data_IF_289775477282
#
_entry.id   IF_289775477282
#
_cell.length_a   1.000
_cell.length_b   1.000
_cell.length_c   1.000
_cell.angle_alpha   90.00
_cell.angle_beta   90.00
_cell.angle_gamma   90.00
#
_symmetry.space_group_name_H-M   'P 1'
#
loop_
_entity.id
_entity.type
_entity.pdbx_description
1 polymer ?
#
# COMPACT_ATOMS: atom_id res chain seq x y z
N UNK A 1 28.37 8.07 -17.96
CA UNK A 1 27.89 8.43 -17.15
C UNK A 1 26.67 7.44 -16.60
N UNK A 2 26.35 7.02 -17.75
CA UNK A 2 24.97 5.62 -17.35
C UNK A 2 25.52 4.69 -16.19
N UNK A 3 27.36 4.34 -16.83
CA UNK A 3 28.02 3.19 -15.86
C UNK A 3 28.15 3.34 -14.24
N UNK A 4 28.53 5.02 -14.37
CA UNK A 4 28.32 5.78 -12.65
C UNK A 4 27.44 5.67 -11.58
N UNK A 5 26.07 5.89 -12.66
CA UNK A 5 24.95 5.83 -12.02
C UNK A 5 24.36 4.65 -11.24
N UNK A 6 24.83 3.25 -12.11
CA UNK A 6 24.55 1.99 -11.87
C UNK A 6 25.24 1.63 -10.55
N UNK A 7 26.49 2.28 -10.59
CA UNK A 7 27.42 1.56 -9.36
C UNK A 7 27.29 3.03 -8.22
N UNK A 8 26.77 3.77 -8.15
CA UNK A 8 26.39 4.47 -6.72
C UNK A 8 25.20 4.38 -6.49
N UNK A 9 23.94 3.72 -7.44
CA UNK A 9 23.04 3.08 -6.14
C UNK A 9 23.40 1.55 -5.88
N UNK A 10 23.88 0.85 -6.44
CA UNK A 10 24.27 0.21 -5.70
C UNK A 10 25.64 -0.44 -4.76
N UNK A 11 25.68 0.91 -4.45
CA UNK A 11 26.33 1.50 -3.50
C UNK A 11 25.98 1.74 -2.23
N UNK A 12 24.30 2.36 -2.46
CA UNK A 12 23.62 2.93 -1.31
C UNK A 12 22.82 2.03 -1.03
N UNK A 13 22.84 0.69 -1.68
CA UNK A 13 21.47 -0.13 -0.99
C UNK A 13 22.28 -1.52 -0.53
N UNK A 14 23.54 -1.06 -0.21
CA UNK A 14 23.71 -2.30 0.83
C UNK A 14 24.45 -2.34 2.05
N UNK A 15 22.25 -1.68 2.96
CA UNK A 15 22.50 -1.56 3.98
C UNK A 15 22.19 -3.14 4.23
N UNK A 16 23.09 -3.43 5.22
CA UNK A 16 23.86 -4.99 5.18
C UNK A 16 22.09 -5.54 5.99
N UNK A 17 21.84 -6.82 6.57
CA UNK A 17 21.04 -7.43 7.38
C UNK A 17 21.78 -6.54 9.44
N UNK A 18 23.04 -6.41 9.19
CA UNK A 18 23.54 -5.84 10.21
C UNK A 18 22.77 -4.17 10.85
N UNK A 19 22.15 -3.28 9.82
CA UNK A 19 21.73 -2.51 10.52
C UNK A 19 19.80 -2.67 11.17
N UNK A 20 19.78 -3.93 10.55
CA UNK A 20 18.33 -4.67 11.68
C UNK A 20 18.41 -5.02 12.55
N UNK A 21 19.68 -5.65 12.64
CA UNK A 21 20.32 -6.45 14.00
C UNK A 21 20.84 -4.80 15.07
N UNK A 22 20.96 -3.44 14.26
CA UNK A 22 21.40 -2.45 14.90
C UNK A 22 19.90 -1.84 15.22
N UNK A 23 19.40 -2.02 14.50
CA UNK A 23 17.62 -1.59 15.30
C UNK A 23 17.23 -2.37 16.19
N UNK A 24 17.53 -3.78 16.20
CA UNK A 24 16.93 -5.21 17.13
C UNK A 24 17.90 -4.81 18.41
N UNK A 25 19.38 -4.08 17.99
CA UNK A 25 19.90 -4.20 19.49
C UNK A 25 19.65 -2.80 20.26
N UNK A 26 18.97 -1.90 19.57
CA UNK A 26 18.12 -0.86 20.32
C UNK A 26 17.06 -0.96 20.89
N UNK A 27 16.83 -1.89 21.01
CA UNK A 27 14.80 -2.74 21.64
C UNK A 27 15.32 -3.96 22.24
N UNK A 28 14.08 -4.11 22.99
CA UNK A 28 13.92 -5.47 23.42
C UNK A 28 13.66 -6.87 22.14
N UNK A 29 13.08 -6.16 21.37
CA UNK A 29 13.29 -7.21 20.21
C UNK A 29 14.16 -8.10 19.47
N UNK A 30 13.58 -9.48 19.80
CA UNK A 30 14.57 -10.56 18.53
C UNK A 30 13.91 -10.91 17.51
N UNK A 31 15.21 -11.48 16.53
CA UNK A 31 14.57 -12.28 15.57
C UNK A 31 13.18 -13.49 15.79
N UNK A 32 13.60 -14.06 16.86
CA UNK A 32 12.66 -15.02 17.11
C UNK A 32 11.00 -14.57 17.27
N UNK A 33 10.68 -13.39 17.21
CA UNK A 33 9.40 -12.23 17.98
C UNK A 33 8.93 -12.46 16.18
N UNK A 34 9.70 -12.36 15.01
CA UNK A 34 9.15 -12.31 14.17
C UNK A 34 8.97 -13.57 12.94
N UNK A 35 9.32 -14.32 13.63
CA UNK A 35 9.30 -15.82 13.02
C UNK A 35 7.84 -16.36 13.23
N UNK A 36 6.77 -16.95 12.05
CA UNK A 36 5.88 -17.34 12.26
C UNK A 36 5.77 -18.98 12.01
N UNK A 37 4.79 -19.52 13.41
CA UNK A 37 4.66 -20.77 14.27
C UNK A 37 3.92 -21.43 12.85
N UNK A 38 3.97 -22.59 12.74
CA UNK A 38 3.72 -23.35 11.73
C UNK A 38 2.40 -23.33 11.15
N UNK A 39 1.79 -23.40 12.89
CA UNK A 39 0.24 -23.09 12.60
C UNK A 39 0.07 -21.71 12.17
N UNK A 40 0.65 -20.79 12.24
CA UNK A 40 0.03 -19.26 12.05
C UNK A 40 0.43 -19.33 10.34
N UNK A 41 1.71 -20.21 9.64
CA UNK A 41 2.14 -19.92 8.31
C UNK A 41 0.64 -20.66 7.67
N UNK A 42 0.40 -22.13 8.45
CA UNK A 42 -0.60 -22.92 7.30
C UNK A 42 -2.10 -22.02 7.01
N UNK A 43 -2.79 -21.26 8.25
CA UNK A 43 -3.76 -20.19 8.29
C UNK A 43 -3.65 -18.95 7.57
N UNK A 44 -2.34 -18.63 6.93
CA UNK A 44 -1.91 -17.69 6.25
C UNK A 44 -1.60 -18.09 4.53
N UNK A 45 -1.41 -19.28 4.77
CA UNK A 45 -1.11 -19.74 3.20
C UNK A 45 0.98 -19.21 3.52
N UNK A 46 1.57 -19.15 4.16
CA UNK A 46 3.26 -18.81 4.00
C UNK A 46 3.54 -20.24 4.01
N UNK A 47 4.44 -21.03 2.68
CA UNK A 47 5.06 -22.22 2.80
C UNK A 47 6.41 -21.61 2.47
N UNK A 48 6.91 -22.89 3.09
CA UNK A 48 8.40 -22.50 3.59
C UNK A 48 9.35 -22.51 2.22
N UNK A 49 8.90 -22.61 0.70
CA UNK A 49 9.21 -22.52 -0.32
C UNK A 49 9.36 -21.43 -1.20
N UNK A 50 9.09 -20.08 -1.14
CA UNK A 50 9.40 -18.69 -1.26
C UNK A 50 10.25 -18.16 -1.48
N UNK A 51 11.51 -19.04 -1.68
CA UNK A 51 12.21 -18.38 -2.38
C UNK A 51 11.96 -18.95 -3.96
N UNK A 52 11.87 -17.89 -5.04
CA UNK A 52 11.00 -18.19 -6.20
C UNK A 52 9.97 -19.09 -6.41
N UNK A 53 9.19 -18.77 -6.26
CA UNK A 53 7.82 -18.86 -6.62
C UNK A 53 8.00 -18.91 -8.14
N UNK A 54 8.09 -19.95 -9.12
CA UNK A 54 8.10 -19.81 -10.06
C UNK A 54 6.75 -19.12 -10.43
N UNK A 55 6.53 -18.42 -11.25
CA UNK A 55 5.33 -17.59 -11.72
C UNK A 55 4.46 -18.69 -12.64
N UNK A 56 4.36 -20.12 -12.37
CA UNK A 56 4.40 -21.22 -12.97
C UNK A 56 2.61 -21.58 -13.15
N UNK A 57 2.01 -21.28 -11.72
CA UNK A 57 0.81 -21.56 -11.63
C UNK A 57 0.22 -20.80 -12.23
N UNK A 58 -0.08 -20.17 -12.24
CA UNK A 58 -1.08 -19.11 -13.37
C UNK A 58 -0.68 -18.65 -14.83
N UNK A 59 0.24 -19.15 -15.20
CA UNK A 59 0.24 -18.92 -16.79
C UNK A 59 -0.53 -18.96 -17.63
N UNK A 60 -2.17 -18.93 -17.21
CA UNK A 60 -3.39 -18.52 -18.34
C UNK A 60 -4.05 -17.02 -17.86
N UNK A 61 -3.64 -16.95 -16.49
CA UNK A 61 -4.34 -15.24 -16.51
C UNK A 61 -3.56 -14.64 -16.50
N UNK A 62 -3.54 -13.50 -17.66
CA UNK A 62 -2.59 -12.58 -17.10
C UNK A 62 -2.79 -11.83 -16.29
N UNK A 63 -1.72 -11.44 -15.45
CA UNK A 63 -2.32 -9.54 -14.74
C UNK A 63 -3.21 -8.64 -14.81
N UNK A 64 -4.25 -8.32 -15.16
CA UNK A 64 -4.30 -7.28 -15.65
C UNK A 64 -3.67 -5.71 -15.48
N UNK A 65 -4.49 -5.28 -17.00
CA UNK A 65 -2.96 -4.06 -17.04
C UNK A 65 -4.20 -2.89 -17.81
N UNK A 66 -3.71 -1.69 -17.46
CA UNK A 66 -4.49 -0.44 -18.40
C UNK A 66 -3.53 0.25 -18.95
N UNK A 67 -3.21 0.83 -20.21
CA UNK A 67 -2.64 1.91 -20.74
C UNK A 67 -3.04 2.94 -20.45
N UNK A 68 -3.23 3.94 -19.43
CA UNK A 68 -3.83 5.28 -18.98
C UNK A 68 -3.53 6.67 -20.23
N UNK A 69 -2.45 6.07 -21.52
CA UNK A 69 -2.95 7.20 -22.79
C UNK A 69 -4.38 6.77 -23.78
N UNK A 70 -5.20 5.44 -23.17
CA UNK A 70 -6.07 5.45 -23.98
C UNK A 70 -7.07 6.35 -23.65
N UNK A 71 -8.23 6.90 -24.90
CA UNK A 71 -8.82 7.19 -24.48
C UNK A 71 -10.08 6.76 -23.27
N UNK A 72 -10.51 7.60 -22.38
CA UNK A 72 -11.49 7.09 -21.48
C UNK A 72 -12.60 6.21 -21.39
N UNK A 73 -13.12 6.45 -22.64
CA UNK A 73 -13.85 5.34 -23.24
C UNK A 73 -13.53 3.74 -23.20
N UNK A 74 -12.78 4.01 -23.87
CA UNK A 74 -11.89 2.23 -23.87
C UNK A 74 -10.88 1.96 -22.64
N UNK A 75 -11.15 3.09 -21.90
CA UNK A 75 -10.27 2.60 -20.09
C UNK A 75 -11.42 2.14 -19.20
N UNK A 76 -12.67 2.64 -19.59
CA UNK A 76 -13.55 2.06 -18.42
C UNK A 76 -13.85 0.58 -18.39
N UNK A 77 -14.03 -0.14 -19.97
CA UNK A 77 -14.41 -1.46 -19.62
C UNK A 77 -12.89 -2.62 -19.21
N UNK A 78 -11.86 -1.51 -19.31
CA UNK A 78 -10.86 -2.56 -19.12
C UNK A 78 -10.32 -2.35 -17.55
N UNK A 79 -11.17 -1.16 -16.96
CA UNK A 79 -10.69 -0.89 -15.60
C UNK A 79 -11.65 -1.93 -14.75
N UNK A 80 -13.08 -1.62 -15.01
CA UNK A 80 -13.87 -2.33 -14.83
C UNK A 80 -14.04 -3.56 -14.41
N UNK A 81 -13.52 -4.35 -15.53
CA UNK A 81 -13.57 -5.43 -15.47
C UNK A 81 -12.33 -6.21 -14.62
N UNK A 82 -11.07 -4.99 -14.80
CA UNK A 82 -10.21 -5.85 -13.55
C UNK A 82 -10.47 -5.82 -12.38
N UNK A 83 -11.02 -4.05 -11.89
CA UNK A 83 -11.45 -4.82 -10.48
C UNK A 83 -13.02 -5.19 -10.05
N UNK A 84 -13.58 -6.01 -10.85
CA UNK A 84 -14.27 -7.28 -10.91
C UNK A 84 -13.56 -8.50 -10.14
N UNK A 85 -12.97 -8.53 -11.58
CA UNK A 85 -11.89 -10.00 -11.59
C UNK A 85 -10.99 -9.89 -10.50
N UNK A 86 -10.04 -8.76 -10.41
CA UNK A 86 -8.93 -8.95 -9.71
C UNK A 86 -8.75 -8.19 -8.50
N UNK A 87 -9.76 -6.94 -9.03
CA UNK A 87 -9.78 -5.77 -7.17
C UNK A 87 -8.03 -5.27 -7.73
N UNK A 88 -7.32 -5.93 -8.35
CA UNK A 88 -5.84 -5.18 -8.88
C UNK A 88 -5.44 -5.37 -10.39
N UNK A 89 -4.97 -4.41 -10.30
CA UNK A 89 -4.53 -4.23 -11.77
C UNK A 89 -3.33 -3.31 -12.08
N UNK A 90 -2.11 -3.41 -13.15
CA UNK A 90 -1.44 -2.95 -13.19
C UNK A 90 -1.89 -1.35 -14.09
N UNK A 91 -1.07 -0.34 -14.06
CA UNK A 91 -1.14 1.15 -14.48
C UNK A 91 -0.10 1.54 -15.20
N UNK A 92 -0.16 1.65 -16.58
CA UNK A 92 0.97 2.66 -17.49
C UNK A 92 0.79 3.64 -18.17
N UNK A 93 1.53 4.24 -18.68
CA UNK A 93 1.50 5.89 -18.97
C UNK A 93 0.64 6.68 -18.24
N UNK A 94 1.01 6.51 -17.15
CA UNK A 94 0.19 7.61 -15.48
C UNK A 94 0.44 8.66 -15.23
N UNK A 95 1.01 9.23 -15.82
CA UNK A 95 1.59 11.09 -15.91
C UNK A 95 2.63 10.96 -14.62
N UNK A 96 2.94 10.80 -13.71
CA UNK A 96 3.76 10.75 -13.14
C UNK A 96 5.11 10.56 -13.35
N UNK A 97 6.49 11.83 -13.10
CA UNK A 97 7.34 11.74 -14.15
C UNK A 97 8.44 10.32 -13.50
N UNK A 98 9.47 9.64 -14.26
CA UNK A 98 10.08 8.90 -13.77
C UNK A 98 11.03 9.06 -12.94
N UNK A 99 11.69 10.92 -13.08
CA UNK A 99 12.47 11.34 -12.31
C UNK A 99 12.31 11.63 -11.01
N UNK A 100 10.84 12.25 -11.03
CA UNK A 100 9.89 12.16 -9.36
C UNK A 100 10.27 10.84 -9.03
N UNK A 101 9.89 9.63 -9.15
CA UNK A 101 9.62 8.54 -8.27
C UNK A 101 11.24 7.99 -8.11
N UNK A 102 12.32 8.12 -9.26
CA UNK A 102 13.52 7.61 -8.36
C UNK A 102 14.15 8.79 -7.56
N UNK A 103 13.65 10.46 -7.44
CA UNK A 103 14.33 10.94 -6.73
C UNK A 103 13.91 10.62 -5.68
N UNK A 104 12.24 10.70 -5.05
CA UNK A 104 11.70 10.36 -3.83
C UNK A 104 12.28 8.91 -3.72
N UNK A 105 12.66 8.03 -3.94
CA UNK A 105 13.37 6.37 -3.92
C UNK A 105 14.53 6.36 -3.29
N UNK A 106 15.77 7.53 -3.90
CA UNK A 106 16.74 7.89 -3.48
C UNK A 106 16.71 8.44 -2.05
N UNK A 107 16.09 9.38 -2.40
CA UNK A 107 16.06 10.35 -0.75
C UNK A 107 15.45 9.61 0.29
N UNK A 108 14.50 8.59 0.15
CA UNK A 108 13.68 7.77 1.30
C UNK A 108 14.74 6.65 1.75
N UNK A 109 15.35 5.98 0.65
CA UNK A 109 16.98 5.34 0.87
C UNK A 109 17.96 6.11 1.82
N UNK A 110 18.21 6.85 1.97
CA UNK A 110 18.90 8.18 2.62
C UNK A 110 18.12 8.08 4.14
N UNK A 111 17.25 8.78 3.91
CA UNK A 111 16.13 8.45 5.52
C UNK A 111 16.43 7.63 6.02
N UNK A 112 16.01 6.05 5.62
CA UNK A 112 16.19 4.60 6.29
C UNK A 112 17.44 3.99 6.14
N UNK A 113 18.34 4.67 5.95
CA UNK A 113 19.69 4.39 6.01
C UNK A 113 20.35 5.42 7.36
N UNK A 114 19.56 5.82 8.10
CA UNK A 114 19.30 6.84 9.40
C UNK A 114 19.84 6.13 10.43
N UNK A 115 20.48 5.96 11.28
CA UNK A 115 20.03 5.68 12.85
C UNK A 115 18.79 5.50 13.44
N UNK A 116 18.26 4.55 14.29
CA UNK A 116 17.18 4.24 15.05
C UNK A 116 16.94 5.40 15.73
N UNK A 117 17.87 5.82 16.22
CA UNK A 117 17.97 6.93 17.24
C UNK A 117 17.55 8.79 16.30
N UNK A 118 17.99 8.65 15.34
CA UNK A 118 17.75 9.78 14.20
C UNK A 118 16.05 9.30 13.85
N UNK A 119 15.42 8.20 13.42
CA UNK A 119 14.56 8.01 12.94
C UNK A 119 13.48 8.26 13.66
N UNK A 120 13.94 7.91 15.16
CA UNK A 120 12.81 7.45 16.33
C UNK A 120 12.07 9.15 16.57
N UNK A 121 12.88 10.00 16.10
CA UNK A 121 12.74 11.13 16.66
C UNK A 121 11.61 11.99 16.19
N UNK A 122 10.96 11.51 15.18
CA UNK A 122 9.73 11.49 14.54
C UNK A 122 9.16 10.53 14.38
N UNK A 123 8.91 9.42 15.63
CA UNK A 123 7.94 8.23 15.70
C UNK A 123 6.49 8.72 15.61
N UNK A 124 5.72 7.82 15.21
CA UNK A 124 4.49 8.19 14.56
C UNK A 124 4.04 7.89 16.22
N UNK A 125 2.74 9.15 16.63
CA UNK A 125 2.53 9.04 17.95
C UNK A 125 0.88 8.46 17.81
N UNK A 126 0.21 7.62 17.90
CA UNK A 126 -1.20 7.20 17.77
C UNK A 126 -2.08 8.44 18.87
N UNK A 127 -3.11 9.42 18.42
CA UNK A 127 -4.08 8.84 16.81
C UNK A 127 -3.29 9.43 15.95
N UNK A 128 -2.19 10.15 15.50
CA UNK A 128 -1.60 10.55 14.14
C UNK A 128 -1.35 9.59 13.31
N UNK A 129 -1.62 9.82 11.67
CA UNK A 129 -1.21 8.67 11.02
C UNK A 129 0.26 9.59 10.49
N UNK A 130 0.86 10.44 11.08
CA UNK A 130 2.18 11.44 10.57
C UNK A 130 3.33 10.97 11.40
N UNK A 131 4.73 10.23 10.66
CA UNK A 131 5.81 9.91 11.48
C UNK A 131 6.36 8.48 11.18
N UNK A 132 7.00 8.00 11.86
CA UNK A 132 8.24 7.04 11.36
C UNK A 132 7.49 6.07 12.46
N UNK A 133 7.55 4.74 11.95
CA UNK A 133 7.26 3.33 12.71
C UNK A 133 8.37 2.40 12.66
N UNK A 134 8.90 2.13 13.64
CA UNK A 134 9.93 0.91 13.51
C UNK A 134 9.11 -0.43 13.27
N UNK A 135 10.26 -1.38 12.91
CA UNK A 135 9.69 -2.77 13.22
C UNK A 135 8.85 -3.09 14.16
N UNK A 136 8.04 -3.70 13.66
CA UNK A 136 6.86 -3.77 14.55
C UNK A 136 6.59 -4.76 15.03
N UNK A 137 6.45 -5.36 16.50
CA UNK A 137 5.73 -6.95 17.07
C UNK A 137 4.57 -6.01 17.80
N UNK A 138 3.29 -6.98 17.51
CA UNK A 138 2.36 -6.75 18.78
C UNK A 138 1.69 -8.55 18.61
N UNK A 139 0.52 -8.77 19.59
CA UNK A 139 0.26 -10.06 20.07
C UNK A 139 -0.12 -10.67 18.55
N UNK A 140 -0.45 -9.97 17.61
CA UNK A 140 -1.23 -10.20 16.62
C UNK A 140 -1.02 -10.23 15.21
N UNK A 141 0.52 -9.19 15.33
CA UNK A 141 1.47 -8.37 13.81
C UNK A 141 2.81 -8.82 14.06
N UNK A 142 3.22 -9.18 13.33
CA UNK A 142 4.46 -9.38 13.39
C UNK A 142 5.07 -8.93 12.21
N UNK A 143 5.76 -7.95 11.45
CA UNK A 143 6.12 -7.05 10.58
C UNK A 143 7.93 -7.28 10.31
N UNK A 144 8.10 -7.49 9.24
CA UNK A 144 9.87 -7.10 9.06
C UNK A 144 9.88 -6.11 8.33
N UNK A 145 9.11 -4.69 8.80
CA UNK A 145 8.99 -3.86 7.81
C UNK A 145 8.99 -2.48 8.73
N UNK A 146 10.06 -1.43 8.12
CA UNK A 146 9.97 0.04 9.41
C UNK A 146 8.93 0.76 8.01
N UNK A 147 8.52 1.93 8.43
CA UNK A 147 7.64 2.63 7.63
C UNK A 147 7.67 4.48 8.10
N UNK A 148 7.45 5.27 7.28
CA UNK A 148 7.13 6.33 7.04
C UNK A 148 6.12 7.08 6.79
N UNK A 149 5.13 7.24 7.07
CA UNK A 149 3.81 7.94 6.80
C UNK A 149 3.90 9.28 7.16
N UNK A 150 3.38 9.87 5.57
CA UNK A 150 3.01 11.20 5.44
C UNK A 150 1.36 11.76 4.82
N UNK A 151 1.15 12.86 5.24
CA UNK A 151 -0.16 13.22 5.03
C UNK A 151 0.05 14.51 4.24
N UNK A 152 -0.93 14.91 3.04
CA UNK A 152 -0.75 16.04 2.40
C UNK A 152 -0.39 17.29 3.32
N UNK A 153 -0.30 18.32 3.03
CA UNK A 153 0.16 19.54 3.61
C UNK A 153 1.70 19.78 3.74
N UNK A 154 2.38 20.94 2.98
CA UNK A 154 3.40 21.10 3.38
C UNK A 154 4.26 21.66 4.59
N UNK A 155 3.51 22.23 5.08
CA UNK A 155 3.93 22.72 6.51
C UNK A 155 3.63 21.35 7.49
N UNK A 156 3.32 20.13 7.53
CA UNK A 156 3.45 19.07 7.86
C UNK A 156 4.95 18.34 7.51
N UNK A 157 4.62 18.27 6.57
CA UNK A 157 5.34 17.07 6.02
C UNK A 157 6.59 17.62 6.08
N UNK A 158 6.95 19.08 5.79
CA UNK A 158 8.40 20.21 6.35
C UNK A 158 8.52 20.14 8.05
N UNK A 159 7.52 20.37 8.91
CA UNK A 159 7.44 20.56 10.21
C UNK A 159 8.11 19.34 10.64
N UNK A 160 7.36 17.91 9.72
CA UNK A 160 8.23 16.60 10.68
C UNK A 160 9.61 16.53 10.29
N UNK A 161 10.00 16.70 8.63
CA UNK A 161 11.37 16.11 8.43
C UNK A 161 12.43 16.76 8.87
N UNK A 162 11.58 18.49 9.39
CA UNK A 162 12.84 18.84 10.29
C UNK A 162 13.64 19.06 11.58
N UNK A 163 12.66 17.88 12.43
CA UNK A 163 12.48 17.06 13.30
C UNK A 163 14.02 16.29 13.15
N UNK A 164 14.58 16.12 12.20
CA UNK A 164 15.78 14.89 11.92
C UNK A 164 16.91 15.72 11.05
N UNK A 165 17.58 16.57 11.74
CA UNK A 165 18.43 17.42 11.20
C UNK A 165 19.49 16.58 10.51
N UNK A 166 19.89 15.27 10.65
CA UNK A 166 20.89 14.57 10.12
C UNK A 166 20.51 14.12 8.64
N UNK A 167 18.71 14.38 8.35
CA UNK A 167 18.62 13.78 7.17
C UNK A 167 18.45 15.36 5.97
N UNK A 168 19.90 15.36 5.66
CA UNK A 168 20.28 16.56 4.44
C UNK A 168 19.24 16.26 3.21
N UNK A 169 18.57 15.79 3.20
CA UNK A 169 17.95 15.77 2.36
C UNK A 169 16.45 15.99 2.21
N UNK A 170 16.09 16.53 3.77
CA UNK A 170 14.77 16.22 4.22
C UNK A 170 14.16 18.08 2.86
N UNK A 171 14.70 18.97 2.85
CA UNK A 171 14.22 19.69 2.06
C UNK A 171 13.75 19.52 0.40
N UNK A 172 14.38 18.84 -0.10
CA UNK A 172 14.23 17.95 -1.55
C UNK A 172 13.34 17.23 -1.06
N UNK A 173 13.28 16.27 -0.51
CA UNK A 173 12.36 14.92 -0.05
C UNK A 173 11.12 15.77 0.14
N UNK A 174 10.82 16.92 1.25
CA UNK A 174 9.67 17.66 1.39
C UNK A 174 9.19 18.05 -0.06
N UNK A 175 9.53 18.79 -0.73
CA UNK A 175 9.46 19.31 -2.06
C UNK A 175 8.97 17.94 -3.00
N UNK A 176 9.47 17.27 -3.26
CA UNK A 176 9.22 15.64 -4.41
C UNK A 176 7.70 15.05 -3.89
N UNK A 177 7.71 14.86 -2.44
CA UNK A 177 6.33 14.22 -1.68
C UNK A 177 5.29 15.37 -2.03
N UNK A 178 5.46 16.44 -1.60
CA UNK A 178 4.65 17.56 -2.03
C UNK A 178 3.71 17.22 -3.40
N UNK A 179 4.83 17.46 -4.59
CA UNK A 179 4.77 17.09 -5.85
C UNK A 179 3.90 15.97 -6.07
N UNK A 180 4.45 15.00 -5.57
CA UNK A 180 4.34 13.10 -5.64
C UNK A 180 2.82 13.11 -5.28
N UNK A 181 2.08 14.17 -4.04
CA UNK A 181 0.85 13.70 -3.90
C UNK A 181 -0.15 14.50 -4.59
N UNK A 182 0.14 15.70 -5.12
CA UNK A 182 -0.42 16.39 -5.97
C UNK A 182 -1.26 15.71 -7.29
N UNK A 183 0.11 14.76 -7.78
CA UNK A 183 0.39 13.88 -9.14
C UNK A 183 -0.71 12.83 -8.47
N UNK A 184 -0.34 12.00 -7.85
CA UNK A 184 -1.11 10.85 -7.59
C UNK A 184 -2.31 10.89 -7.06
N UNK A 185 -3.02 11.84 -6.49
CA UNK A 185 -3.84 12.40 -6.08
C UNK A 185 -5.03 12.98 -6.63
N UNK A 186 -4.60 13.38 -7.68
CA UNK A 186 -5.05 13.41 -9.31
C UNK A 186 -5.82 12.30 -10.29
N UNK A 187 -4.82 11.30 -10.33
CA UNK A 187 -4.08 10.22 -10.99
C UNK A 187 -5.77 9.61 -9.87
N UNK A 188 -5.48 9.18 -8.98
CA UNK A 188 -6.55 8.44 -7.93
C UNK A 188 -8.00 8.43 -8.22
N UNK A 189 -8.50 9.94 -8.12
CA UNK A 189 -9.51 10.67 -8.11
C UNK A 189 -10.18 10.52 -9.70
N UNK A 190 -8.77 10.01 -11.10
CA UNK A 190 -9.47 10.14 -12.78
C UNK A 190 -9.49 8.37 -12.22
N UNK A 191 -8.95 7.41 -11.49
CA UNK A 191 -9.11 6.40 -11.79
C UNK A 191 -10.46 6.11 -11.20
N UNK A 192 -10.63 6.35 -10.12
CA UNK A 192 -12.00 6.32 -9.23
C UNK A 192 -13.09 6.76 -9.93
N UNK A 193 -13.08 7.33 -10.88
CA UNK A 193 -14.52 8.13 -11.97
C UNK A 193 -14.12 7.55 -12.92
N UNK A 194 -13.46 6.92 -12.95
CA UNK A 194 -13.55 5.45 -14.61
C UNK A 194 -13.77 4.42 -13.71
N UNK A 195 -13.53 3.86 -12.54
CA UNK A 195 -14.34 2.78 -12.15
C UNK A 195 -15.48 2.73 -11.85
N UNK A 196 -16.13 3.84 -11.44
CA UNK A 196 -17.92 4.26 -11.47
C UNK A 196 -18.43 4.43 -12.58
N UNK A 197 -17.97 5.07 -12.97
CA UNK A 197 -18.43 4.86 -14.97
C UNK A 197 -18.74 4.08 -15.20
N UNK A 198 -17.78 2.64 -15.12
CA UNK A 198 -18.08 1.68 -15.27
C UNK A 198 -19.14 0.75 -15.05
N UNK A 199 -19.83 1.37 -13.37
CA UNK A 199 -20.87 1.01 -13.15
C UNK A 199 -22.31 1.86 -13.12
N UNK A 200 -22.02 2.46 -14.24
CA UNK A 200 -23.18 3.83 -14.79
C UNK A 200 -23.29 4.54 -13.46
N UNK A 201 -22.76 4.97 -12.63
CA UNK A 201 -22.85 6.21 -11.37
C UNK A 201 -22.19 7.15 -11.85
N UNK A 202 -23.02 8.38 -11.67
CA UNK A 202 -22.55 9.64 -11.85
C UNK A 202 -21.48 10.22 -11.01
N UNK A 203 -20.37 10.89 -11.50
CA UNK A 203 -18.78 11.68 -11.46
C UNK A 203 -19.03 12.54 -10.07
N UNK A 204 -19.99 13.36 -10.05
CA UNK A 204 -20.75 14.01 -8.99
C UNK A 204 -21.04 13.25 -7.88
N UNK A 205 -21.46 12.25 -7.57
CA UNK A 205 -21.86 10.82 -6.55
C UNK A 205 -20.50 10.83 -6.16
N UNK A 206 -19.83 10.33 -7.05
CA UNK A 206 -17.92 10.17 -6.71
C UNK A 206 -17.09 11.10 -5.74
N UNK A 207 -17.11 12.05 -6.48
CA UNK A 207 -16.57 13.60 -5.99
C UNK A 207 -16.98 13.83 -4.63
N UNK A 208 -18.05 13.35 -4.26
CA UNK A 208 -19.02 13.41 -2.95
C UNK A 208 -17.99 13.05 -1.90
N UNK A 209 -17.60 11.94 -2.17
CA UNK A 209 -16.44 10.98 -1.58
C UNK A 209 -15.50 10.88 -1.79
N UNK A 210 -14.79 11.65 -2.72
CA UNK A 210 -13.57 11.08 -2.98
C UNK A 210 -12.80 12.41 -4.07
N UNK A 211 -13.74 13.89 -3.63
CA UNK A 211 -13.46 14.73 -4.35
C UNK A 211 -11.67 15.52 -3.25
N UNK A 212 -11.64 15.35 -2.11
CA UNK A 212 -10.74 15.93 -1.48
C UNK A 212 -9.19 14.75 -1.53
N UNK A 213 -7.93 14.93 -1.25
CA UNK A 213 -6.95 14.08 -0.63
C UNK A 213 -6.52 14.56 0.60
N UNK A 214 -7.23 15.66 0.93
CA UNK A 214 -6.62 15.48 2.49
C UNK A 214 -6.29 14.56 3.55
N UNK A 215 -7.56 13.70 3.45
CA UNK A 215 -7.55 12.40 4.39
C UNK A 215 -6.92 11.32 4.10
N UNK A 216 -6.00 11.15 2.72
CA UNK A 216 -4.96 10.36 2.15
C UNK A 216 -3.87 10.00 2.81
N UNK A 217 -2.85 9.73 2.70
CA UNK A 217 -1.67 9.08 3.48
C UNK A 217 -0.95 8.39 2.12
N UNK A 218 0.74 8.87 2.38
CA UNK A 218 1.47 7.61 1.72
C UNK A 218 2.40 7.35 3.09
N UNK A 219 2.09 6.08 2.76
CA UNK A 219 3.11 4.99 3.23
C UNK A 219 4.02 4.84 2.61
N UNK A 220 5.83 4.52 3.15
CA UNK A 220 6.93 4.62 2.54
C UNK A 220 7.44 3.23 3.27
N UNK A 221 7.60 2.30 2.84
CA UNK A 221 7.36 0.56 3.99
C UNK A 221 9.05 0.61 3.09
N UNK A 222 10.08 0.37 3.97
CA UNK A 222 11.18 -0.27 3.77
C UNK A 222 11.22 -1.30 4.35
N UNK A 223 11.61 -2.67 3.73
CA UNK A 223 12.15 -4.24 4.00
C UNK A 223 13.13 -5.01 4.32
N UNK A 224 14.15 -4.46 5.29
CA UNK A 224 15.33 -4.91 4.94
C UNK A 224 15.26 -6.40 4.24
N UNK A 225 16.91 -6.53 4.36
CA UNK A 225 17.18 -7.97 3.80
C UNK A 225 16.98 -8.70 5.34
N UNK A 226 16.40 -10.01 4.95
CA UNK A 226 15.68 -10.72 6.72
C UNK A 226 16.58 -12.42 6.56
N UNK A 227 17.55 -12.57 7.55
CA UNK A 227 18.04 -13.75 7.32
C UNK A 227 17.13 -14.98 8.10
N UNK A 228 15.74 -14.36 7.63
CA UNK A 228 14.78 -15.66 7.80
C UNK A 228 13.51 -15.86 7.07
N UNK A 229 13.66 -14.88 5.92
CA UNK A 229 12.86 -14.63 4.78
C UNK A 229 11.17 -15.31 4.63
N UNK A 230 11.92 -16.70 4.84
CA UNK A 230 11.10 -17.64 4.83
C UNK A 230 10.18 -17.82 5.77
N UNK A 231 10.14 -17.23 6.64
CA UNK A 231 9.72 -17.72 8.12
C UNK A 231 8.85 -16.35 8.40
N UNK A 232 8.58 -15.49 8.08
CA UNK A 232 7.96 -14.12 8.21
C UNK A 232 7.34 -13.02 7.14
N UNK A 233 6.94 -12.42 7.55
CA UNK A 233 6.19 -10.93 6.44
C UNK A 233 6.92 -10.26 6.45
N UNK A 234 7.59 -9.19 5.70
CA UNK A 234 7.14 -7.41 5.06
C UNK A 234 5.88 -6.85 5.90
N UNK A 235 5.07 -7.39 5.35
CA UNK A 235 3.50 -7.32 5.71
C UNK A 235 2.38 -8.13 5.18
N UNK A 236 2.07 -8.63 6.82
CA UNK A 236 0.85 -10.38 6.75
C UNK A 236 -0.16 -9.85 5.93
N UNK A 237 -0.74 -11.23 5.42
CA UNK A 237 -2.18 -10.77 4.87
C UNK A 237 -2.88 -9.74 5.69
N UNK A 238 -3.40 -8.93 4.93
CA UNK A 238 -4.86 -8.16 4.99
C UNK A 238 -5.31 -7.26 3.27
N UNK A 239 -6.28 -6.74 3.91
CA UNK A 239 -7.23 -5.85 2.92
C UNK A 239 -6.82 -4.50 3.40
N UNK A 240 -7.16 -3.68 2.44
CA UNK A 240 -6.92 -1.90 2.53
C UNK A 240 -8.38 -1.41 2.99
N UNK A 241 -8.39 -1.19 4.11
CA UNK A 241 -9.47 -0.46 4.24
C UNK A 241 -10.14 0.99 3.80
N UNK A 242 -8.76 1.46 2.73
CA UNK A 242 -9.14 2.55 2.45
C UNK A 242 -10.71 2.49 0.97
N UNK A 243 -10.27 3.69 0.14
CA UNK A 243 -11.00 3.78 -1.25
C UNK A 243 -10.03 2.86 -2.19
N UNK A 244 -8.83 3.32 -3.04
CA UNK A 244 -8.05 3.08 -3.63
C UNK A 244 -6.92 3.26 -3.07
N UNK A 245 -5.76 2.34 -2.99
CA UNK A 245 -3.99 2.33 -3.10
C UNK A 245 -3.93 2.38 -4.22
N UNK A 246 -2.36 3.25 -4.46
CA UNK A 246 -1.44 3.32 -5.81
C UNK A 246 -0.28 3.07 -5.23
N UNK A 247 0.33 2.14 -5.80
CA UNK A 247 1.16 1.26 -4.84
C UNK A 247 2.69 2.05 -6.52
N UNK A 248 3.64 2.34 -5.93
CA UNK A 248 5.07 2.17 -6.71
C UNK A 248 6.07 1.63 -6.02
N UNK A 249 6.71 0.67 -6.37
CA UNK A 249 7.96 -0.46 -5.60
C UNK A 249 9.02 -0.26 -6.14
N UNK A 250 10.25 -1.12 -5.87
CA UNK A 250 11.56 -0.70 -6.23
C UNK A 250 11.38 -2.12 -7.49
N UNK A 251 12.50 -2.47 -8.03
CA UNK A 251 13.12 -3.57 -8.95
C UNK A 251 12.65 -4.90 -8.10
N UNK A 252 12.60 -5.24 -6.53
CA UNK A 252 12.27 -6.11 -5.89
C UNK A 252 11.55 -7.04 -5.45
N UNK A 253 10.95 -7.69 -6.16
CA UNK A 253 9.66 -9.06 -5.93
C UNK A 253 9.11 -9.07 -4.48
N UNK A 254 8.25 -8.67 -4.25
CA UNK A 254 7.79 -8.96 -2.93
C UNK A 254 6.18 -9.03 -2.78
N UNK A 255 5.59 -7.98 -3.79
CA UNK A 255 4.00 -8.09 -3.42
C UNK A 255 2.86 -9.70 -3.96
N UNK A 256 2.20 -10.05 -3.12
CA UNK A 256 1.31 -11.36 -3.55
C UNK A 256 0.18 -10.78 -3.34
N UNK A 257 -1.14 -11.07 -4.36
CA UNK A 257 -2.56 -10.99 -4.41
C UNK A 257 -3.26 -12.32 -4.28
N UNK A 258 -4.17 -12.82 -3.43
CA UNK A 258 -4.59 -13.96 -3.54
C UNK A 258 -5.59 -14.28 -4.45
N UNK A 259 -5.50 -14.94 -5.48
CA UNK A 259 -6.30 -14.89 -6.79
C UNK A 259 -6.45 -16.57 -6.46
N UNK A 260 -8.39 -16.40 -6.29
CA UNK A 260 -8.90 -17.96 -6.20
C UNK A 260 -7.99 -19.39 -5.52
N UNK A 261 -8.02 -18.73 -4.49
CA UNK A 261 -7.47 -19.26 -3.18
C UNK A 261 -5.52 -19.60 -3.22
N UNK A 262 -4.91 -19.04 -4.65
CA UNK A 262 -3.92 -19.32 -4.75
C UNK A 262 -3.13 -18.00 -4.22
N UNK A 263 -1.60 -17.44 -4.05
CA UNK A 263 -1.13 -16.58 -3.85
C UNK A 263 -0.10 -15.90 -5.23
N UNK A 264 -0.29 -15.13 -6.00
CA UNK A 264 0.02 -14.61 -7.38
C UNK A 264 0.96 -13.81 -6.99
N UNK A 265 2.44 -13.53 -7.06
CA UNK A 265 3.03 -12.53 -7.03
C UNK A 265 3.50 -11.59 -8.52
N UNK A 266 3.40 -10.47 -8.16
CA UNK A 266 3.56 -9.09 -8.75
C UNK A 266 4.87 -8.65 -9.00
N UNK A 267 4.87 -9.08 -10.56
CA UNK A 267 6.51 -8.79 -10.99
C UNK A 267 6.62 -7.19 -10.87
N UNK A 268 7.77 -6.18 -9.77
CA UNK A 268 7.65 -5.01 -10.57
C UNK A 268 8.19 -4.76 -12.18
N UNK A 269 7.68 -4.10 -12.50
CA UNK A 269 7.98 -3.64 -14.18
C UNK A 269 8.32 -2.14 -13.96
N UNK A 270 9.13 -1.75 -14.65
CA UNK A 270 9.54 -0.59 -15.08
C UNK A 270 8.43 0.69 -15.64
N UNK A 271 8.51 1.42 -15.32
CA UNK A 271 7.02 2.69 -15.70
C UNK A 271 5.78 2.24 -15.31
N UNK A 272 5.58 1.57 -14.65
CA UNK A 272 4.25 0.81 -13.94
C UNK A 272 3.57 1.36 -12.26
N UNK A 273 2.71 1.38 -11.93
CA UNK A 273 2.12 1.57 -10.97
C UNK A 273 1.36 0.60 -10.83
N UNK A 274 1.08 -0.17 -9.12
CA UNK A 274 -0.53 -1.45 -9.69
C UNK A 274 -1.12 -0.44 -8.45
N UNK A 275 -2.46 -0.40 -8.74
CA UNK A 275 -3.48 -0.24 -8.20
C UNK A 275 -4.22 -1.28 -7.83
N UNK A 276 -4.93 -0.97 -5.98
CA UNK A 276 -5.79 -2.36 -5.61
C UNK A 276 -6.88 -1.47 -5.26
N UNK A 277 -8.24 -1.57 -5.22
CA UNK A 277 -9.31 -1.84 -4.44
C UNK A 277 -9.14 -1.78 -3.30
N UNK A 278 -9.93 -1.06 -2.17
CA UNK A 278 -9.98 -0.92 -0.73
C UNK A 278 -11.63 -1.23 -0.53
N UNK A 279 -11.54 -1.58 0.58
CA UNK A 279 -12.82 -1.88 1.17
C UNK A 279 -14.04 -0.51 1.26
N UNK A 280 -13.34 0.24 1.18
CA UNK A 280 -14.85 1.19 0.85
C UNK A 280 -15.39 1.58 -0.50
N UNK A 281 -14.84 1.32 -1.50
CA UNK A 281 -14.77 0.88 -2.90
C UNK A 281 -15.88 -0.10 -2.83
N UNK A 282 -15.44 -1.11 -2.33
CA UNK A 282 -16.26 -2.85 -2.27
C UNK A 282 -17.20 -2.52 -2.08
N UNK A 283 -17.68 -1.66 -1.19
CA UNK A 283 -18.82 -1.38 -0.40
C UNK A 283 -19.96 -0.43 -1.35
N UNK A 284 -19.37 0.98 -1.40
CA UNK A 284 -20.24 1.45 -2.22
C UNK A 284 -20.74 1.04 -4.04
N UNK A 285 -19.48 0.30 -4.18
CA UNK A 285 -19.92 -0.68 -5.40
C UNK A 285 -21.15 -1.81 -5.27
N UNK A 286 -21.36 -2.22 -4.32
CA UNK A 286 -22.48 -2.89 -3.92
C UNK A 286 -21.93 -4.50 -3.54
N UNK A 287 -20.59 -4.51 -3.40
CA UNK A 287 -19.63 -5.75 -3.80
C UNK A 287 -19.61 -6.21 -4.76
N UNK A 288 -19.29 -5.16 -6.20
CA UNK A 288 -19.08 -5.56 -7.35
C UNK A 288 -17.47 -5.82 -7.85
N UNK A 289 -16.96 -4.59 -6.70
CA UNK A 289 -15.45 -4.59 -7.15
C UNK A 289 -15.25 -4.92 -5.79
N UNK A 290 -14.14 -6.01 -5.45
CA UNK A 290 -13.22 -6.62 -4.58
C UNK A 290 -12.44 -6.23 -4.54
N UNK A 291 -12.22 -5.62 -2.79
CA UNK A 291 -10.97 -5.35 -2.03
C UNK A 291 -10.19 -7.09 -1.72
N UNK A 292 -9.01 -7.38 -1.83
CA UNK A 292 -9.00 -8.68 -2.27
C UNK A 292 -7.30 -8.51 -0.80
N UNK A 293 -7.24 -9.75 -0.68
CA UNK A 293 -6.22 -10.40 0.45
C UNK A 293 -5.28 -10.18 -0.43
N UNK A 294 -4.06 -9.29 0.04
CA UNK A 294 -2.82 -9.28 -0.17
C UNK A 294 -1.21 -8.94 0.85
N UNK A 295 -0.15 -9.50 0.45
CA UNK A 295 0.98 -9.59 1.35
C UNK A 295 1.68 -8.92 0.73
N UNK A 296 3.09 -8.77 1.85
CA UNK A 296 4.16 -8.29 1.16
C UNK A 296 5.38 -9.52 1.78
N UNK A 297 6.40 -10.17 1.10
CA UNK A 297 7.34 -11.08 1.46
C UNK A 297 8.77 -10.13 1.44
N UNK A 298 9.54 -10.51 2.21
CA UNK A 298 11.07 -10.34 2.37
C UNK A 298 11.78 -11.28 1.48
N UNK A 299 13.17 -10.44 1.51
CA UNK A 299 14.70 -11.00 0.68
C UNK A 299 15.42 -11.63 1.70
N UNK A 300 16.10 -12.63 1.72
CA UNK A 300 17.56 -12.37 2.52
C UNK A 300 18.52 -11.88 2.10
N UNK A 301 18.37 -11.28 0.81
CA UNK A 301 19.73 -11.01 -0.22
C UNK A 301 19.91 -9.61 -0.07
N UNK A 302 18.32 -8.72 0.03
CA UNK A 302 18.77 -7.66 -0.35
C UNK A 302 17.18 -6.56 0.34
N UNK A 303 17.76 -5.14 0.94
CA UNK A 303 16.18 -4.42 1.22
C UNK A 303 15.11 -4.45 0.02
N UNK A 304 13.94 -4.11 0.55
CA UNK A 304 12.77 -3.78 -1.12
C UNK A 304 12.38 -2.43 -0.34
N UNK A 305 11.88 -1.78 -1.14
CA UNK A 305 11.01 -0.21 -1.27
C UNK A 305 9.80 -0.39 -1.57
N UNK A 306 9.09 0.36 -1.16
CA UNK A 306 8.03 0.32 -1.85
C UNK A 306 6.91 1.71 -1.54
N UNK A 307 6.60 2.42 -1.96
CA UNK A 307 5.40 3.60 -1.77
C UNK A 307 3.98 3.31 -2.26
N UNK A 308 3.07 3.96 -0.68
CA UNK A 308 1.57 3.18 -0.95
C UNK A 308 0.79 4.56 -0.73
N UNK A 309 0.01 5.20 -1.54
CA UNK A 309 -0.46 6.44 -1.54
C UNK A 309 -2.14 5.25 -1.05
N UNK A 310 -2.65 5.64 -0.45
CA UNK A 310 -3.73 5.50 0.48
C UNK A 310 -4.73 6.59 -0.13
N UNK A 311 -5.28 6.50 -0.56
CA UNK A 311 -6.91 7.57 -1.19
C UNK A 311 -8.12 7.14 0.07
N UNK A 312 -8.76 8.09 0.85
CA UNK A 312 -9.74 7.94 1.94
C UNK A 312 -10.71 9.42 1.91
N UNK A 313 -12.10 8.45 1.87
CA UNK A 313 -12.78 9.76 2.08
C UNK A 313 -12.40 10.20 3.13
N UNK A 314 -13.11 11.66 3.67
CA UNK A 314 -12.86 12.06 4.48
C UNK A 314 -13.52 11.52 6.10
N UNK A 315 -13.31 12.04 7.01
CA UNK A 315 -14.10 11.01 8.51
C UNK A 315 -15.04 10.89 8.88
N UNK A 316 -15.85 12.40 8.42
CA UNK A 316 -17.24 12.64 8.32
C UNK A 316 -18.07 12.15 7.32
N UNK A 317 -17.74 11.52 6.43
CA UNK A 317 -17.85 11.28 4.91
C UNK A 317 -19.00 9.81 5.57
N UNK A 318 -20.32 9.91 5.39
CA UNK A 318 -21.05 9.05 4.90
C UNK A 318 -21.09 8.15 3.48
N UNK A 319 -20.68 6.92 4.30
CA UNK A 319 -20.27 5.41 3.26
C UNK A 319 -21.37 4.94 3.03
N UNK A 320 -21.78 4.63 2.18
CA UNK A 320 -23.07 3.86 1.89
C UNK A 320 -23.12 3.03 0.06
N UNK A 321 -23.78 2.29 -0.16
CA UNK A 321 -23.21 1.11 -1.59
C UNK A 321 -24.71 2.14 -2.21
N UNK A 322 -24.06 2.75 -3.50
CA UNK A 322 -24.62 3.93 -4.73
C UNK A 322 -25.73 3.51 -4.69
N UNK A 323 -26.68 4.37 -5.06
CA UNK A 323 -27.85 3.79 -4.96
C UNK A 323 -28.54 2.81 -6.55
N UNK A 324 -28.20 3.31 -7.44
CA UNK A 324 -28.30 3.05 -8.92
C UNK A 324 -27.88 1.13 -8.46
N UNK A 325 -26.83 1.07 -7.56
CA UNK A 325 -26.64 -0.10 -7.39
C UNK A 325 -27.39 -1.08 -6.71
N UNK A 326 -28.07 -0.47 -5.69
CA UNK A 326 -29.48 -1.36 -4.93
C UNK A 326 -30.38 -1.24 -5.44
N UNK A 327 -30.78 -2.75 -6.11
CA UNK A 327 -32.28 -2.85 -6.67
C UNK A 327 -33.10 -3.98 -6.14
N UNK A 328 -34.24 -4.17 -6.20
CA UNK A 328 -34.59 -5.43 -5.46
C UNK A 328 -34.28 -6.95 -5.96
N UNK A 329 -33.35 -7.28 -7.12
CA UNK A 329 -32.96 -8.01 -7.57
C UNK A 329 -30.98 -8.08 -6.60
N UNK A 330 -30.88 -6.97 -6.78
CA UNK A 330 -29.37 -6.97 -5.84
C UNK A 330 -29.60 -5.58 -4.65
N UNK A 331 -30.32 -6.47 -3.53
CA UNK A 331 -30.39 -5.95 -1.92
C UNK A 331 -29.13 -5.02 -1.81
N UNK A 332 -29.03 -4.30 -0.88
CA UNK A 332 -27.97 -3.65 -0.55
C UNK A 332 -27.42 -4.41 0.41
N UNK A 333 -25.87 -4.71 0.35
CA UNK A 333 -25.14 -5.79 0.61
C UNK A 333 -24.45 -5.32 1.98
N UNK A 334 -24.07 -4.59 2.22
CA UNK A 334 -23.73 -3.07 3.37
C UNK A 334 -24.65 -2.01 4.33
N UNK A 335 -24.31 -1.97 5.54
CA UNK A 335 -25.13 -1.07 6.29
C UNK A 335 -24.13 -0.19 6.25
N UNK A 336 -25.02 1.23 6.17
CA UNK A 336 -24.53 2.56 6.04
C UNK A 336 -23.19 2.66 7.08
N UNK A 337 -22.43 3.70 6.93
CA UNK A 337 -20.99 4.18 8.23
C UNK A 337 -20.49 5.86 7.89
N UNK A 338 -20.09 5.75 9.21
CA UNK A 338 -18.88 6.95 8.66
C UNK A 338 -18.04 6.59 8.64
N UNK A 339 -17.26 7.10 7.90
CA UNK A 339 -15.73 6.81 7.97
C UNK A 339 -14.39 6.77 9.02
N UNK A 340 -15.18 7.93 9.88
CA UNK A 340 -14.36 7.55 11.58
C UNK A 340 -14.51 6.19 12.16
N UNK A 341 -15.71 5.74 11.99
CA UNK A 341 -16.92 4.55 12.46
C UNK A 341 -15.80 3.58 12.07
N UNK A 342 -15.37 3.14 10.70
CA UNK A 342 -14.85 1.95 10.15
C UNK A 342 -13.49 2.52 10.46
N UNK A 343 -12.83 3.44 10.46
CA UNK A 343 -11.22 3.86 10.93
C UNK A 343 -11.01 2.86 12.34
N UNK A 344 -12.03 3.36 13.25
CA UNK A 344 -12.07 2.92 14.43
C UNK A 344 -12.25 1.41 15.09
N UNK A 345 -13.13 0.77 13.94
CA UNK A 345 -13.52 -0.69 13.83
C UNK A 345 -12.30 -1.21 13.13
N UNK A 346 -11.30 -1.02 11.92
CA UNK A 346 -10.55 -1.36 11.62
C UNK A 346 -9.12 -1.61 12.66
N UNK A 347 -9.18 -0.99 13.78
CA UNK A 347 -8.24 -0.88 14.51
C UNK A 347 -8.22 -1.95 15.39
N UNK A 348 -9.79 -2.67 15.62
CA UNK A 348 -10.01 -3.47 17.02
C UNK A 348 -10.34 -4.67 16.31
N UNK A 349 -10.61 -4.82 14.93
CA UNK A 349 -10.82 -5.56 14.20
C UNK A 349 -9.65 -6.27 13.75
N UNK A 350 -8.49 -5.21 13.69
CA UNK A 350 -7.07 -6.59 13.06
C UNK A 350 -6.66 -6.84 14.83
N UNK A 351 -6.96 -6.44 16.14
CA UNK A 351 -6.65 -7.60 17.09
C UNK A 351 -7.22 -8.57 17.07
N UNK A 352 -8.34 -8.91 16.31
CA UNK A 352 -8.64 -9.69 16.32
C UNK A 352 -8.74 -10.97 15.40
N UNK A 353 -7.91 -10.29 14.27
CA UNK A 353 -8.00 -11.25 13.06
C UNK A 353 -8.58 -11.28 11.98
N UNK A 354 -9.61 -10.56 12.22
CA UNK A 354 -10.78 -10.20 11.20
C UNK A 354 -10.86 -9.25 9.71
N UNK A 355 -11.52 -9.17 8.94
CA UNK A 355 -11.96 -8.36 8.09
C UNK A 355 -13.33 -7.70 9.07
N UNK A 356 -13.13 -6.13 9.41
CA UNK A 356 -14.04 -5.52 9.49
C UNK A 356 -15.18 -4.94 8.75
N UNK A 357 -15.09 -4.89 7.74
CA UNK A 357 -16.00 -4.88 6.61
C UNK A 357 -17.66 -6.17 7.07
N UNK A 358 -16.86 -7.29 7.78
CA UNK A 358 -18.28 -8.17 7.96
C UNK A 358 -18.87 -7.77 9.10
N UNK A 359 -18.81 -6.51 10.09
CA UNK A 359 -19.79 -5.44 10.69
C UNK A 359 -21.10 -5.06 10.24
N UNK A 360 -20.74 -4.43 9.01
CA UNK A 360 -21.58 -3.91 8.05
C UNK A 360 -22.19 -4.51 6.88
N UNK A 361 -21.63 -6.02 6.88
CA UNK A 361 -22.50 -6.82 5.43
C UNK A 361 -24.41 -6.59 6.59
N UNK A 362 -25.00 -6.54 5.22
CA UNK A 362 -26.99 -6.70 5.42
C UNK A 362 -26.76 -8.32 5.92
N UNK A 363 -27.65 -8.27 6.73
CA UNK A 363 -28.13 -9.94 6.99
C UNK A 363 -28.95 -10.32 6.14
#
# INVERSE_FOLDING_TARGET
MLKTFRLLVSAAFRLRATDIMACLADTDLKLGDFIWTDSERHSTGLTPDVGDIPASSLEGAAFPAADLSLPDEELVPILHSAACSWGFFRIFNHGIPETLLESIAVQASHFFGLSFSEKIAIARNPPDFLGYTSITKSATIKSWSEALHLMPGEDRIHGLLKRVPSFQDSQSFSTDIIKYFSLVGALANRIITLLFRGLTVDDDEVNLVFGSIDSSTLRINHYPACPVAELTYGSPPHKDYGGLAILHQDHVSGLEVLKDGQWVAVKPEKGCLIVNIGDVIQMMSNGRYQSVLHRSLVKSSQPRLSFVFFHFPADDTFIVPMSKLVTKESPAKYKPFYMKDYKSMFAKAQKANHSPLRFFEST
#
